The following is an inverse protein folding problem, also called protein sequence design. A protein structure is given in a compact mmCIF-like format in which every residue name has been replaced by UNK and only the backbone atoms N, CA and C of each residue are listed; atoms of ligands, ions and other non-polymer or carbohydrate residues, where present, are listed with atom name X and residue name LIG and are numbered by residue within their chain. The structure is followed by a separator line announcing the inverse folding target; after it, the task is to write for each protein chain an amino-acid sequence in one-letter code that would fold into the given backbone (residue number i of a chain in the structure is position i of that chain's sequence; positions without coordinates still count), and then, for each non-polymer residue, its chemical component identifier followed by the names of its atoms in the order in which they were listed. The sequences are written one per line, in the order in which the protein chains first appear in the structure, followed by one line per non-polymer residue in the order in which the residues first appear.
data_IF_625436824363
#
_entry.id   IF_625436824363
#
_cell.length_a   1.000
_cell.length_b   1.000
_cell.length_c   1.000
_cell.angle_alpha   90.00
_cell.angle_beta   90.00
_cell.angle_gamma   90.00
#
_symmetry.space_group_name_H-M   'P 1'
#
loop_
_entity.id
_entity.type
_entity.pdbx_description
1 polymer ?
#
# COMPACT_ATOMS: atom_id res chain seq x y z
N UNK A 1 -29.96 34.26 -4.95
CA UNK A 1 -29.48 33.93 -5.95
C UNK A 1 -28.55 32.93 -6.16
N UNK A 2 -29.13 31.19 -5.90
CA UNK A 2 -28.05 30.58 -6.01
C UNK A 2 -27.85 29.75 -7.34
N UNK A 3 -27.37 29.99 -8.27
CA UNK A 3 -26.33 29.03 -9.18
C UNK A 3 -26.08 28.05 -9.00
N UNK A 4 -26.56 26.67 -9.25
CA UNK A 4 -26.30 25.42 -9.77
C UNK A 4 -25.74 24.88 -10.79
N UNK A 5 -24.76 24.77 -11.27
CA UNK A 5 -24.18 24.28 -12.36
C UNK A 5 -23.95 22.53 -12.58
N UNK A 6 -25.38 22.00 -13.42
CA UNK A 6 -25.43 21.07 -13.81
C UNK A 6 -24.09 21.22 -15.29
N UNK A 7 -23.03 19.94 -15.09
CA UNK A 7 -22.50 19.70 -16.33
C UNK A 7 -22.73 18.41 -16.65
N UNK A 8 -23.25 18.63 -18.08
CA UNK A 8 -24.28 17.42 -18.76
C UNK A 8 -22.99 16.25 -19.51
N UNK A 9 -23.31 15.49 -19.61
CA UNK A 9 -22.54 14.22 -19.86
C UNK A 9 -22.94 13.89 -21.74
N UNK A 10 -21.96 13.81 -21.81
CA UNK A 10 -21.57 13.94 -23.37
C UNK A 10 -21.44 12.28 -24.05
N UNK A 11 -22.45 11.88 -24.71
CA UNK A 11 -22.91 10.68 -25.28
C UNK A 11 -22.99 11.12 -26.53
N UNK A 12 -21.90 10.60 -27.60
CA UNK A 12 -22.26 11.00 -28.64
C UNK A 12 -22.52 9.06 -29.77
N UNK A 13 -23.37 9.14 -30.00
CA UNK A 13 -24.07 7.95 -30.97
C UNK A 13 -24.34 9.03 -32.54
N UNK A 14 -24.05 8.19 -33.20
CA UNK A 14 -24.51 8.21 -35.21
C UNK A 14 -23.69 8.71 -36.15
N UNK A 15 -23.39 8.29 -37.16
CA UNK A 15 -24.39 7.47 -38.24
C UNK A 15 -23.09 6.90 -38.99
N UNK A 16 -22.99 6.09 -39.80
CA UNK A 16 -22.43 5.01 -40.89
C UNK A 16 -23.08 5.89 -42.51
N UNK A 17 -21.79 6.20 -43.01
CA UNK A 17 -21.98 5.91 -44.63
C UNK A 17 -21.24 5.32 -45.15
N UNK A 18 -21.02 4.46 -46.57
CA UNK A 18 -20.74 4.07 -47.01
C UNK A 18 -19.28 3.64 -48.26
N UNK A 19 -18.69 2.91 -48.26
CA UNK A 19 -17.81 2.38 -49.19
C UNK A 19 -16.95 3.31 -50.24
N UNK A 20 -16.02 3.18 -49.87
CA UNK A 20 -15.05 2.64 -50.94
C UNK A 20 -13.83 1.95 -51.21
N UNK A 21 -13.48 0.99 -51.84
CA UNK A 21 -12.71 0.11 -52.09
C UNK A 21 -11.20 0.38 -51.99
N UNK A 22 -10.24 -0.12 -51.36
CA UNK A 22 -8.63 0.17 -51.64
C UNK A 22 -8.13 -1.04 -50.65
N UNK A 23 -7.69 -2.41 -50.49
CA UNK A 23 -6.61 -2.73 -50.54
C UNK A 23 -7.10 -3.20 -48.55
N UNK A 24 -7.17 -4.44 -48.74
CA UNK A 24 -6.92 -5.16 -46.89
C UNK A 24 -5.36 -5.62 -46.74
N UNK A 25 -4.84 -5.47 -45.72
CA UNK A 25 -4.22 -6.04 -45.48
C UNK A 25 -4.20 -7.19 -44.68
N UNK A 26 -3.66 -8.19 -44.97
CA UNK A 26 -3.36 -9.90 -44.44
C UNK A 26 -3.83 -9.97 -43.37
N UNK A 27 -4.61 -11.11 -43.26
CA UNK A 27 -5.13 -11.40 -41.59
C UNK A 27 -3.93 -12.33 -41.44
N UNK A 28 -2.96 -11.78 -40.05
CA UNK A 28 -1.36 -12.81 -39.69
C UNK A 28 -2.17 -13.37 -38.46
N UNK A 29 -2.71 -15.15 -38.97
CA UNK A 29 -3.41 -15.88 -37.90
C UNK A 29 -2.36 -16.02 -37.00
N UNK A 30 -2.46 -15.66 -35.97
CA UNK A 30 -1.45 -15.23 -34.64
C UNK A 30 -2.49 -16.55 -34.15
N UNK A 31 -1.20 -17.79 -33.89
CA UNK A 31 -1.53 -19.58 -33.11
C UNK A 31 -1.24 -19.27 -31.73
N UNK A 32 -2.61 -19.54 -31.43
CA UNK A 32 -2.45 -19.72 -29.78
C UNK A 32 -1.37 -20.92 -29.36
N UNK A 33 -0.24 -19.99 -28.84
CA UNK A 33 0.36 -21.18 -27.81
C UNK A 33 0.11 -21.76 -26.42
N UNK A 34 -0.42 -22.67 -26.98
CA UNK A 34 -0.61 -23.75 -25.02
C UNK A 34 0.50 -23.79 -24.91
N UNK A 35 1.03 -23.07 -24.30
CA UNK A 35 2.28 -23.41 -23.16
C UNK A 35 1.73 -23.84 -21.91
N UNK A 36 1.74 -25.32 -21.89
CA UNK A 36 1.48 -25.43 -20.61
C UNK A 36 2.65 -25.55 -19.90
N UNK A 37 3.54 -24.52 -19.08
CA UNK A 37 4.78 -24.69 -18.36
C UNK A 37 3.90 -24.58 -16.83
N UNK A 38 3.94 -26.28 -16.52
CA UNK A 38 4.40 -26.23 -14.97
C UNK A 38 5.26 -26.09 -14.68
N UNK A 39 5.57 -24.70 -13.95
CA UNK A 39 6.36 -24.15 -13.13
C UNK A 39 6.16 -24.38 -11.95
N UNK A 40 6.79 -26.07 -11.28
CA UNK A 40 7.12 -26.10 -10.32
C UNK A 40 8.44 -25.32 -9.68
N UNK A 41 8.49 -23.83 -9.95
CA UNK A 41 9.79 -23.56 -9.29
C UNK A 41 9.44 -22.23 -8.45
N UNK A 42 10.39 -21.82 -7.35
CA UNK A 42 9.69 -21.13 -6.52
C UNK A 42 10.14 -19.65 -7.93
N UNK A 43 8.74 -18.57 -7.08
CA UNK A 43 9.23 -17.33 -7.85
C UNK A 43 9.91 -16.17 -7.43
N UNK A 44 10.57 -15.75 -8.04
CA UNK A 44 11.94 -14.78 -8.07
C UNK A 44 11.65 -13.51 -6.71
N UNK A 45 10.06 -13.54 -6.58
CA UNK A 45 10.12 -12.34 -5.38
C UNK A 45 9.45 -12.80 -4.23
N UNK A 46 9.50 -12.58 -3.39
CA UNK A 46 8.92 -12.49 -2.16
C UNK A 46 7.60 -11.65 -1.97
N UNK A 47 6.48 -12.51 -1.30
CA UNK A 47 5.36 -11.69 -1.20
C UNK A 47 5.62 -12.19 0.26
N UNK A 48 5.08 -11.26 1.44
CA UNK A 48 4.53 -11.39 2.82
C UNK A 48 3.96 -10.02 3.20
N UNK A 49 3.60 -10.06 4.00
CA UNK A 49 3.24 -9.15 5.13
C UNK A 49 4.33 -8.02 5.45
N UNK A 50 4.11 -7.28 5.87
CA UNK A 50 5.52 -6.47 6.01
C UNK A 50 4.88 -5.74 7.64
N UNK A 51 5.48 -6.20 8.99
CA UNK A 51 5.25 -4.98 9.83
C UNK A 51 5.46 -3.88 10.07
N UNK A 52 6.49 -3.34 9.11
CA UNK A 52 6.65 -1.92 9.38
C UNK A 52 5.29 -1.46 8.38
N UNK A 53 4.96 -2.10 7.65
CA UNK A 53 3.90 -1.40 6.64
C UNK A 53 2.28 -1.76 7.11
N UNK A 54 2.31 -2.61 8.49
CA UNK A 54 1.02 -2.52 9.14
C UNK A 54 1.11 -1.58 10.51
N UNK A 55 1.89 -1.16 10.83
CA UNK A 55 2.56 -0.44 11.95
C UNK A 55 2.02 0.88 11.52
N UNK A 56 2.66 1.39 10.48
CA UNK A 56 2.77 2.78 9.79
C UNK A 56 0.73 2.81 9.50
N UNK A 57 0.14 1.81 8.92
CA UNK A 57 -0.75 2.09 8.47
C UNK A 57 -1.82 2.05 9.58
N UNK A 58 -1.74 1.45 10.39
CA UNK A 58 -2.33 1.40 11.99
C UNK A 58 -2.28 3.06 12.64
N UNK A 59 -1.02 3.18 12.81
CA UNK A 59 -0.64 4.70 13.29
C UNK A 59 -1.48 5.32 12.62
N UNK A 60 -1.57 5.45 11.32
CA UNK A 60 -2.22 6.69 10.82
C UNK A 60 -4.21 6.16 10.04
N UNK A 61 -3.82 5.02 10.57
CA UNK A 61 -5.59 4.76 10.65
C UNK A 61 -6.41 5.52 11.80
N UNK A 62 -5.21 5.62 12.84
CA UNK A 62 -6.19 5.78 14.31
C UNK A 62 -6.08 7.57 13.71
N UNK A 63 -5.39 7.96 12.92
CA UNK A 63 -5.86 9.90 13.09
C UNK A 63 -7.01 10.06 12.02
N UNK A 64 -7.87 9.13 11.97
CA UNK A 64 -8.70 9.32 11.33
C UNK A 64 -8.96 9.30 10.15
N UNK A 65 -7.46 9.54 8.78
CA UNK A 65 -7.01 9.71 7.84
C UNK A 65 -7.74 8.85 6.72
N UNK A 66 -8.51 9.08 5.90
CA UNK A 66 -9.33 8.34 4.44
C UNK A 66 -8.66 7.38 4.18
N UNK A 67 -7.46 7.86 3.70
CA UNK A 67 -6.49 6.88 3.01
C UNK A 67 -5.80 6.17 4.05
N UNK A 68 -6.08 5.78 5.33
CA UNK A 68 -5.82 4.72 6.04
C UNK A 68 -7.26 3.76 6.53
N UNK A 69 -7.94 4.49 5.93
CA UNK A 69 -9.76 4.33 6.90
C UNK A 69 -10.66 3.10 5.39
N UNK A 70 -9.54 2.69 4.05
CA UNK A 70 -9.89 2.21 3.22
C UNK A 70 -10.21 0.63 3.06
N UNK A 71 -9.63 -0.02 4.41
CA UNK A 71 -9.35 -1.28 4.30
C UNK A 71 -10.85 -2.41 3.90
N UNK A 72 -10.88 -3.40 3.27
CA UNK A 72 -11.11 -4.04 2.51
C UNK A 72 -11.80 -5.65 2.89
N UNK A 73 -11.23 -5.94 4.00
CA UNK A 73 -11.63 -7.12 5.48
C UNK A 73 -12.24 -6.57 6.40
N UNK A 74 -13.26 -6.61 6.38
CA UNK A 74 -14.32 -6.39 7.06
C UNK A 74 -13.71 -6.77 9.01
N UNK A 75 -13.66 -7.75 8.53
CA UNK A 75 -13.40 -8.81 10.35
C UNK A 75 -12.19 -7.98 10.42
N UNK A 76 -10.98 -8.06 10.22
CA UNK A 76 -9.52 -7.24 10.46
C UNK A 76 -9.66 -5.93 10.49
N UNK A 77 -10.58 -5.38 9.41
CA UNK A 77 -10.53 -3.81 10.32
C UNK A 77 -11.38 -3.32 11.31
N UNK A 78 -11.85 -4.40 11.72
CA UNK A 78 -13.07 -4.37 13.33
C UNK A 78 -11.95 -5.03 14.48
N UNK A 79 -11.12 -6.05 13.82
CA UNK A 79 -10.19 -6.14 15.09
C UNK A 79 -8.84 -5.51 15.03
N UNK A 80 -8.65 -4.48 14.00
CA UNK A 80 -7.55 -3.02 14.13
C UNK A 80 -8.31 -2.39 15.38
N UNK A 81 -9.60 -1.66 14.65
CA UNK A 81 -10.60 -1.02 15.35
C UNK A 81 -10.54 -1.14 16.97
N UNK A 82 -11.03 -2.45 17.00
CA UNK A 82 -11.35 -2.72 18.62
C UNK A 82 -10.01 -3.16 19.41
N UNK A 83 -9.31 -3.47 18.45
CA UNK A 83 -7.46 -3.41 19.38
C UNK A 83 -6.85 -2.08 20.12
N UNK A 84 -6.90 -1.59 18.50
CA UNK A 84 -5.57 -0.45 18.53
C UNK A 84 -6.34 1.61 19.08
N UNK A 85 -8.29 0.68 18.58
CA UNK A 85 -9.25 2.50 18.97
C UNK A 85 -8.99 2.69 20.25
N UNK A 86 -8.60 2.14 21.26
CA UNK A 86 -8.10 3.08 23.05
C UNK A 86 -6.96 3.58 23.06
N UNK A 87 -6.04 3.65 21.91
CA UNK A 87 -4.85 4.58 21.47
C UNK A 87 -4.98 5.72 20.68
N UNK A 88 -6.25 5.78 20.04
CA UNK A 88 -6.19 7.22 19.55
C UNK A 88 -5.41 8.63 20.19
N UNK A 89 -5.32 8.63 21.21
CA UNK A 89 -4.74 9.67 22.58
C UNK A 89 -3.15 9.38 22.32
N UNK A 90 -2.88 8.60 21.56
CA UNK A 90 -1.52 7.68 22.23
C UNK A 90 -0.60 8.96 21.45
N UNK A 91 0.79 9.22 22.15
CA UNK A 91 1.64 10.00 21.78
C UNK A 91 2.30 9.75 20.07
N UNK A 92 2.34 8.82 19.88
CA UNK A 92 2.65 8.51 18.47
C UNK A 92 1.50 8.90 17.19
N UNK A 93 -0.09 8.98 17.81
CA UNK A 93 -1.11 9.39 17.32
C UNK A 93 -1.55 10.83 17.05
N UNK A 94 -1.26 11.45 18.30
CA UNK A 94 -1.02 12.51 17.90
C UNK A 94 0.13 13.34 17.46
N UNK A 95 1.19 13.08 17.58
CA UNK A 95 2.01 13.37 16.76
C UNK A 95 1.95 13.27 15.32
N UNK A 96 1.28 12.05 14.72
CA UNK A 96 1.21 11.84 13.45
C UNK A 96 -0.02 12.89 12.78
N UNK A 97 -1.09 12.96 13.56
CA UNK A 97 -2.04 14.20 13.44
C UNK A 97 -1.29 15.44 12.93
N UNK A 98 -0.39 15.93 13.84
CA UNK A 98 0.22 17.21 14.00
C UNK A 98 1.35 17.21 12.36
N UNK A 99 1.61 16.20 12.57
CA UNK A 99 3.08 16.51 11.47
C UNK A 99 1.87 16.01 9.84
N UNK A 100 0.83 15.76 9.71
CA UNK A 100 0.41 15.86 8.65
C UNK A 100 -0.20 17.09 8.14
N UNK A 101 -0.92 17.55 9.49
CA UNK A 101 -1.55 19.30 9.36
C UNK A 101 -0.47 19.73 8.94
N UNK A 102 0.87 19.84 9.67
CA UNK A 102 1.99 20.53 9.52
C UNK A 102 2.99 20.46 8.25
N UNK A 103 3.15 19.67 8.08
CA UNK A 103 4.10 18.71 6.78
C UNK A 103 3.72 18.44 5.89
N UNK A 104 2.07 17.45 6.37
CA UNK A 104 1.67 16.94 5.06
C UNK A 104 1.79 15.37 4.76
N UNK A 105 2.69 15.04 5.82
CA UNK A 105 2.54 13.26 6.25
C UNK A 105 1.69 12.55 6.18
N UNK A 106 1.10 11.96 4.94
CA UNK A 106 -0.12 10.97 4.45
C UNK A 106 0.40 10.53 3.39
N UNK A 107 -0.59 9.48 2.70
CA UNK A 107 -0.93 8.87 1.61
C UNK A 107 0.61 7.82 1.91
N UNK A 108 1.71 8.11 0.68
CA UNK A 108 2.81 7.75 0.49
C UNK A 108 3.80 8.06 1.61
N UNK A 109 3.77 9.26 2.27
CA UNK A 109 4.86 9.06 3.35
C UNK A 109 5.14 8.49 4.60
N UNK A 110 4.00 7.54 5.24
CA UNK A 110 4.31 6.50 6.04
C UNK A 110 4.89 5.70 5.15
N UNK A 111 4.67 4.68 4.15
CA UNK A 111 5.05 3.78 3.66
C UNK A 111 6.74 3.99 3.42
N UNK A 112 7.02 5.22 2.82
CA UNK A 112 8.75 5.54 2.56
C UNK A 112 9.21 5.50 3.81
N UNK A 113 8.20 6.12 5.12
CA UNK A 113 9.34 5.57 6.37
C UNK A 113 9.29 4.32 6.79
N UNK A 114 8.28 3.43 6.81
CA UNK A 114 8.47 2.06 6.70
C UNK A 114 10.03 0.99 6.41
N UNK A 115 9.44 1.43 4.47
CA UNK A 115 11.11 0.67 4.20
C UNK A 115 12.63 1.19 4.27
N UNK A 116 12.34 2.37 4.79
CA UNK A 116 13.78 2.94 5.73
C UNK A 116 13.99 2.21 7.42
N UNK A 117 12.99 1.45 8.04
CA UNK A 117 13.59 0.56 8.99
C UNK A 117 13.74 -1.16 9.15
N UNK A 118 14.81 -1.17 9.74
CA UNK A 118 14.99 -2.23 10.10
C UNK A 118 13.98 -3.34 10.27
N UNK A 119 12.90 -3.40 10.80
CA UNK A 119 11.51 -4.59 11.26
C UNK A 119 10.59 -3.31 11.99
N UNK A 120 9.54 -4.36 12.05
CA UNK A 120 8.16 -3.01 12.24
C UNK A 120 8.08 -3.40 13.81
N UNK A 121 9.24 -3.41 14.93
CA UNK A 121 9.38 -3.71 16.17
C UNK A 121 10.30 -2.50 17.02
N UNK A 122 11.30 -2.79 16.59
CA UNK A 122 12.65 -1.99 16.92
C UNK A 122 12.86 -0.93 16.23
N UNK A 123 12.11 -0.56 15.26
CA UNK A 123 11.98 0.68 14.24
C UNK A 123 13.82 1.88 14.07
N UNK A 124 14.87 0.22 14.01
CA UNK A 124 15.94 0.79 14.04
C UNK A 124 16.13 1.41 12.43
N UNK A 125 16.93 2.86 11.86
CA UNK A 125 17.74 3.15 10.91
C UNK A 125 18.33 2.16 9.96
N UNK A 126 17.67 1.87 9.11
CA UNK A 126 18.29 0.78 8.29
C UNK A 126 19.51 1.41 7.07
N UNK A 127 19.25 2.52 7.16
CA UNK A 127 20.15 3.51 6.87
C UNK A 127 20.16 4.98 7.31
N UNK A 128 21.39 5.64 8.13
CA UNK A 128 21.50 6.51 8.96
C UNK A 128 20.35 7.56 7.87
N UNK A 129 20.04 8.24 9.01
CA UNK A 129 19.07 9.61 8.09
C UNK A 129 20.10 10.68 8.01
N UNK A 130 21.04 10.70 8.28
CA UNK A 130 21.85 11.82 8.11
C UNK A 130 23.22 11.50 7.13
N UNK A 131 23.24 12.02 5.78
CA UNK A 131 22.18 12.32 5.02
C UNK A 131 20.84 12.26 5.24
N UNK A 132 19.70 13.40 4.45
CA UNK A 132 18.30 12.48 4.36
C UNK A 132 18.64 11.75 3.05
N UNK A 133 18.09 10.85 3.47
CA UNK A 133 18.47 9.32 2.48
C UNK A 133 17.51 10.17 1.12
N UNK A 134 17.82 10.56 0.34
CA UNK A 134 17.47 10.12 -1.22
C UNK A 134 15.74 9.89 -1.46
N UNK A 135 15.57 8.43 -0.71
CA UNK A 135 14.31 7.89 -1.09
C UNK A 135 13.42 7.88 0.11
N UNK A 136 13.50 8.58 1.34
CA UNK A 136 12.60 9.01 1.83
C UNK A 136 11.97 10.26 1.83
N UNK A 137 10.59 10.48 1.73
CA UNK A 137 9.83 11.31 1.48
C UNK A 137 10.19 12.49 2.30
N UNK A 138 10.47 13.94 1.92
CA UNK A 138 11.21 14.82 2.09
C UNK A 138 10.31 15.34 3.09
N UNK A 139 8.95 15.03 3.21
CA UNK A 139 8.04 15.80 3.95
C UNK A 139 8.60 15.09 6.05
N UNK A 140 9.27 14.26 5.95
CA UNK A 140 10.16 13.21 6.97
C UNK A 140 11.11 14.77 7.44
N UNK A 141 10.68 15.93 8.15
CA UNK A 141 12.29 16.15 8.70
C UNK A 141 12.64 15.26 10.16
N UNK A 142 14.30 15.44 9.70
CA UNK A 142 14.74 14.01 10.46
C UNK A 142 14.69 14.21 11.76
N UNK A 143 14.12 15.17 12.69
CA UNK A 143 14.48 15.33 13.80
C UNK A 143 12.95 15.01 14.06
N UNK A 144 12.39 15.22 13.73
CA UNK A 144 10.10 14.78 13.79
C UNK A 144 9.79 13.44 13.50
N UNK A 145 11.27 13.07 12.65
CA UNK A 145 10.82 11.64 12.31
C UNK A 145 11.78 11.04 12.99
N UNK A 146 12.91 11.01 13.83
CA UNK A 146 13.44 10.35 15.27
C UNK A 146 12.37 10.72 16.09
N UNK A 147 11.86 11.43 16.48
CA UNK A 147 10.52 11.54 17.60
C UNK A 147 9.80 10.50 17.41
N UNK A 148 9.17 10.37 15.83
CA UNK A 148 7.74 9.91 15.58
C UNK A 148 8.07 8.62 15.67
N UNK A 149 9.61 7.84 15.40
CA UNK A 149 9.86 6.50 15.62
C UNK A 149 10.27 6.11 17.21
N UNK A 150 10.52 7.12 17.74
CA UNK A 150 10.54 6.55 19.35
C UNK A 150 9.53 6.76 19.88
N UNK A 151 8.32 7.06 19.22
CA UNK A 151 7.04 7.13 20.18
C UNK A 151 6.00 5.60 19.31
N UNK A 152 6.58 5.71 18.21
CA UNK A 152 6.11 4.55 17.63
C UNK A 152 6.71 3.25 18.50
N UNK A 153 8.14 3.02 18.63
CA UNK A 153 8.61 2.08 20.02
C UNK A 153 7.34 1.93 20.80
N UNK A 154 7.27 2.85 21.95
CA UNK A 154 6.27 3.02 23.04
C UNK A 154 4.95 2.09 22.60
N UNK A 155 4.49 3.00 21.33
CA UNK A 155 2.92 2.00 20.78
C UNK A 155 3.32 0.72 20.69
N UNK A 156 4.13 0.08 19.98
CA UNK A 156 4.67 -1.35 19.66
C UNK A 156 4.52 -1.90 21.02
N UNK A 157 5.17 -1.31 21.99
CA UNK A 157 5.14 -1.86 23.43
C UNK A 157 3.51 -1.96 24.31
N UNK A 158 3.59 -0.58 23.77
CA UNK A 158 1.50 -0.41 25.02
C UNK A 158 0.65 -0.98 24.22
N UNK A 159 0.65 -1.90 23.30
CA UNK A 159 -0.44 -1.99 22.29
C UNK A 159 -0.19 -3.75 21.92
N UNK A 160 0.75 -4.00 22.56
CA UNK A 160 0.77 -5.41 22.14
C UNK A 160 0.65 -5.66 20.55
N UNK A 161 1.49 -4.95 20.02
CA UNK A 161 1.35 -4.61 18.35
C UNK A 161 2.04 -6.43 17.92
N UNK A 162 2.83 -6.86 18.47
CA UNK A 162 3.53 -8.31 17.78
C UNK A 162 2.48 -9.28 18.26
N UNK A 163 2.31 -9.09 19.22
CA UNK A 163 1.11 -10.32 19.64
C UNK A 163 0.10 -9.96 18.53
N UNK A 164 -0.47 -8.79 18.14
CA UNK A 164 -1.76 -8.48 17.29
C UNK A 164 -1.35 -9.26 15.98
N UNK A 165 0.05 -9.13 15.18
CA UNK A 165 0.58 -9.53 13.74
C UNK A 165 0.57 -10.66 14.00
N UNK A 166 0.96 -11.60 15.04
CA UNK A 166 0.91 -13.04 15.38
C UNK A 166 -0.42 -13.43 15.44
N UNK A 167 -1.02 -13.02 15.96
CA UNK A 167 -2.81 -13.79 15.97
C UNK A 167 -3.23 -13.62 14.30
N UNK A 168 -2.69 -12.54 13.51
CA UNK A 168 -3.73 -12.47 12.15
C UNK A 168 -2.58 -13.17 11.21
N UNK A 169 -1.49 -14.10 11.48
CA UNK A 169 -0.76 -14.63 10.82
C UNK A 169 -1.51 -15.75 9.73
N UNK A 170 -2.74 -16.09 10.21
CA UNK A 170 -3.81 -16.89 9.50
C UNK A 170 -4.41 -16.25 8.35
N UNK A 171 -4.71 -15.15 8.05
CA UNK A 171 -5.17 -14.57 7.49
C UNK A 171 -4.03 -13.98 6.32
N UNK A 172 -2.88 -13.62 7.12
CA UNK A 172 -1.71 -13.05 6.37
C UNK A 172 -1.21 -14.30 4.93
N UNK A 173 -1.08 -15.40 5.59
CA UNK A 173 -0.79 -16.73 4.90
C UNK A 173 -1.80 -16.72 3.55
N UNK A 174 -2.54 -16.44 3.82
CA UNK A 174 -3.84 -16.72 2.69
C UNK A 174 -3.99 -15.15 1.96
N UNK A 175 -4.12 -14.33 2.44
CA UNK A 175 -3.54 -13.26 1.62
C UNK A 175 -2.22 -13.65 0.76
N UNK A 176 -1.21 -13.55 1.22
CA UNK A 176 0.35 -14.07 0.15
C UNK A 176 0.41 -15.19 -0.38
N UNK A 177 -0.33 -16.13 -0.14
CA UNK A 177 -0.88 -17.51 -0.61
C UNK A 177 -1.56 -16.92 -2.31
N UNK A 178 -2.49 -16.66 -1.92
CA UNK A 178 -3.58 -16.04 -2.95
C UNK A 178 -2.94 -15.14 -4.11
N UNK A 179 -1.84 -14.44 -3.63
CA UNK A 179 -0.78 -13.21 -4.11
C UNK A 179 0.08 -14.18 -5.18
N UNK A 180 0.92 -14.81 -3.67
CA UNK A 180 1.62 -15.83 -5.50
C UNK A 180 1.23 -16.64 -6.02
N UNK A 181 -0.36 -17.02 -6.03
CA UNK A 181 -0.59 -17.92 -7.00
C UNK A 181 -1.51 -17.28 -8.17
N UNK A 182 -1.55 -15.84 -7.97
CA UNK A 182 -1.63 -14.43 -8.69
C UNK A 182 -0.39 -14.38 -9.87
N UNK A 183 0.38 -13.99 -9.00
CA UNK A 183 1.91 -13.68 -9.93
C UNK A 183 2.05 -14.75 -10.34
N UNK A 184 2.30 -16.41 -10.38
CA UNK A 184 2.56 -17.43 -10.59
C UNK A 184 2.04 -17.40 -12.43
N UNK A 185 0.79 -17.06 -12.35
CA UNK A 185 0.09 -16.93 -13.39
C UNK A 185 -0.55 -16.04 -14.55
N UNK A 186 0.08 -15.17 -13.84
CA UNK A 186 -0.18 -13.68 -14.60
C UNK A 186 1.01 -12.69 -14.72
N UNK A 187 1.17 -13.05 -13.97
CA UNK A 187 2.98 -12.12 -14.34
C UNK A 187 3.68 -12.27 -15.06
N UNK A 188 4.66 -11.26 -16.20
CA UNK A 188 5.80 -11.73 -16.62
C UNK A 188 6.97 -10.74 -16.08
N UNK A 189 7.35 -12.03 -15.18
CA UNK A 189 8.54 -11.45 -14.42
C UNK A 189 9.87 -11.24 -15.26
N UNK A 190 9.60 -11.80 -16.52
CA UNK A 190 11.30 -11.28 -17.60
C UNK A 190 11.06 -9.89 -17.43
N UNK A 191 10.17 -9.10 -17.05
CA UNK A 191 10.43 -7.49 -17.58
C UNK A 191 10.93 -6.85 -16.52
N UNK A 192 11.55 -7.67 -14.85
CA UNK A 192 12.22 -7.32 -13.92
C UNK A 192 13.78 -8.33 -14.19
N UNK A 193 14.25 -8.85 -15.01
CA UNK A 193 15.13 -9.33 -15.02
C UNK A 193 15.77 -8.00 -15.83
N UNK A 194 16.91 -7.18 -15.37
CA UNK A 194 17.62 -6.42 -15.77
C UNK A 194 19.53 -7.03 -15.69
#
# INVERSE_FOLDING_TARGET
MRRAILLACVVATVAAVAASSLAQPKASSLKSAQGKSSMSGELPISVTVDPRVELMSIIFRLTDSFEYAQGRVDSYTADVDEHFGPYKEHPVVQLAVRLRETRGVSFDAPMSMAVHLTDGYTLQEKIPFDPHPENLDKRWHLEEAREFLEKARQFVEDTDFQEFIEAHQPLYDRATGRMKEMLSKETHLGWFEE
#
